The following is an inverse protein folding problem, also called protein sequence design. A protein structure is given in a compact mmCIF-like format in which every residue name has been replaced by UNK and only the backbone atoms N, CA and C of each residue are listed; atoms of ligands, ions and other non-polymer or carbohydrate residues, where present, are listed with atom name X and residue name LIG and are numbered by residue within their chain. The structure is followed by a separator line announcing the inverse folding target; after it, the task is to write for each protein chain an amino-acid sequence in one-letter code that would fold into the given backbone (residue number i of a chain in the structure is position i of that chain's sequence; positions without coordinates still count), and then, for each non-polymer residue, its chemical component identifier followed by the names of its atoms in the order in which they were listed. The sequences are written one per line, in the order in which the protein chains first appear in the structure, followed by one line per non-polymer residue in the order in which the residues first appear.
data_IF_677200063386
#
_entry.id   IF_677200063386
#
_cell.length_a   1.000
_cell.length_b   1.000
_cell.length_c   1.000
_cell.angle_alpha   90.00
_cell.angle_beta   90.00
_cell.angle_gamma   90.00
#
_symmetry.space_group_name_H-M   'P 1'
#
loop_
_entity.id
_entity.type
_entity.pdbx_description
1 polymer ?
#
# COMPACT_ATOMS: atom_id res chain seq x y z
N UNK A 1 18.66 24.22 4.21
CA UNK A 1 17.42 25.00 4.68
C UNK A 1 16.15 24.53 5.24
N UNK A 2 15.47 25.16 6.27
CA UNK A 2 14.25 24.35 6.35
C UNK A 2 13.01 25.12 6.27
N UNK A 3 11.92 24.80 5.55
CA UNK A 3 10.63 25.87 5.29
C UNK A 3 9.57 24.81 5.06
N UNK A 4 8.20 25.80 5.77
CA UNK A 4 7.01 25.12 6.43
C UNK A 4 6.22 25.83 5.15
N UNK A 5 5.38 24.53 4.79
CA UNK A 5 4.38 25.13 3.57
C UNK A 5 3.02 24.66 3.88
N UNK A 6 2.15 25.92 3.38
CA UNK A 6 0.82 25.73 4.16
C UNK A 6 0.04 25.30 2.73
N UNK A 7 -0.76 24.42 2.60
CA UNK A 7 -1.48 24.01 1.35
C UNK A 7 -2.74 23.64 0.82
N UNK A 8 -3.06 23.79 0.19
CA UNK A 8 -4.74 23.63 0.20
C UNK A 8 -4.57 22.14 -0.16
N UNK A 9 -5.63 21.00 0.60
CA UNK A 9 -5.73 19.58 0.71
C UNK A 9 -5.57 19.69 -0.95
N UNK A 10 -6.72 19.92 -1.70
CA UNK A 10 -7.29 19.98 -3.19
C UNK A 10 -5.90 20.12 -4.44
N UNK A 11 -4.60 21.09 -3.84
CA UNK A 11 -3.49 20.89 -4.52
C UNK A 11 -2.66 20.49 -4.02
N UNK A 12 -2.57 19.61 -2.42
CA UNK A 12 -1.32 18.93 -1.79
C UNK A 12 -0.90 17.82 -2.74
N UNK A 13 -1.59 16.60 -3.22
CA UNK A 13 -1.50 15.53 -3.98
C UNK A 13 -0.51 16.03 -5.20
N UNK A 14 -0.57 17.10 -6.19
CA UNK A 14 -0.37 17.63 -7.39
C UNK A 14 0.93 17.90 -6.57
N UNK A 15 1.39 18.82 -5.49
CA UNK A 15 2.99 19.01 -5.64
C UNK A 15 3.40 17.97 -5.04
N UNK A 16 2.56 17.03 -3.87
CA UNK A 16 3.74 16.10 -3.52
C UNK A 16 4.47 15.37 -4.48
N UNK A 17 3.68 14.89 -5.49
CA UNK A 17 3.93 14.33 -7.20
C UNK A 17 5.33 14.74 -7.56
N UNK A 18 5.75 16.44 -7.61
CA UNK A 18 6.88 17.06 -8.02
C UNK A 18 7.77 17.07 -6.72
N UNK A 19 7.36 17.02 -5.69
CA UNK A 19 8.39 16.57 -5.10
C UNK A 19 9.09 15.68 -4.90
N UNK A 20 8.14 14.11 -4.88
CA UNK A 20 9.01 12.79 -5.59
C UNK A 20 9.89 12.84 -6.42
N UNK A 21 9.42 13.58 -7.34
CA UNK A 21 10.57 13.91 -8.38
C UNK A 21 11.75 14.51 -8.22
N UNK A 22 11.95 15.62 -7.23
CA UNK A 22 13.16 16.24 -6.47
C UNK A 22 14.13 15.14 -5.35
N UNK A 23 14.99 14.48 -6.17
CA UNK A 23 15.97 13.83 -5.42
C UNK A 23 16.79 14.66 -4.30
N UNK A 24 16.80 15.58 -4.29
CA UNK A 24 16.91 16.70 -3.10
C UNK A 24 16.23 17.24 -2.21
N UNK A 25 14.79 17.03 -2.01
CA UNK A 25 14.56 17.61 -1.30
C UNK A 25 13.91 16.26 -0.63
N UNK A 26 13.90 16.81 0.77
CA UNK A 26 13.27 15.67 2.01
C UNK A 26 12.01 16.42 2.01
N UNK A 27 10.79 15.69 2.07
CA UNK A 27 9.64 16.38 3.16
C UNK A 27 8.74 15.12 3.76
N UNK A 28 8.10 15.82 4.66
CA UNK A 28 7.05 14.96 5.70
C UNK A 28 6.12 15.59 5.28
N UNK A 29 4.51 14.86 5.50
CA UNK A 29 3.57 15.16 5.47
C UNK A 29 3.35 15.27 6.75
N UNK A 30 2.79 15.98 7.41
CA UNK A 30 2.26 16.64 8.80
C UNK A 30 0.73 15.73 9.12
N UNK A 31 -0.06 16.46 8.24
CA UNK A 31 -1.09 16.20 8.06
C UNK A 31 -2.03 14.82 7.35
N UNK A 32 -0.93 13.96 7.12
CA UNK A 32 -1.32 12.51 6.24
C UNK A 32 -3.13 12.43 7.14
N UNK A 33 -4.46 11.92 6.10
CA UNK A 33 -5.28 11.51 6.17
C UNK A 33 -4.82 10.26 6.65
N UNK A 34 -5.05 9.16 6.88
CA UNK A 34 -5.08 8.21 8.05
C UNK A 34 -5.83 6.84 6.76
N UNK A 35 -5.51 7.19 5.53
CA UNK A 35 -5.35 6.43 3.93
C UNK A 35 -4.64 5.93 4.53
N UNK A 36 -4.69 4.76 5.23
CA UNK A 36 -3.42 3.16 5.29
C UNK A 36 -3.20 3.04 4.31
N UNK A 37 -2.17 3.45 3.24
CA UNK A 37 -1.43 2.84 1.91
C UNK A 37 -1.26 1.72 3.05
N UNK A 38 -1.31 0.68 2.85
CA UNK A 38 -0.97 -0.77 2.77
C UNK A 38 0.63 -0.96 3.47
N UNK A 39 0.87 -0.75 5.12
CA UNK A 39 2.18 -1.04 4.93
C UNK A 39 3.21 -1.95 4.01
N UNK A 40 4.16 -1.94 4.13
CA UNK A 40 4.84 -2.96 3.70
C UNK A 40 4.80 -4.24 4.30
N UNK A 41 4.50 -4.30 5.36
CA UNK A 41 4.36 -5.34 6.61
C UNK A 41 3.52 -5.80 6.13
N UNK A 42 2.02 -5.30 5.87
CA UNK A 42 0.88 -5.89 5.72
C UNK A 42 0.60 -6.36 4.16
N UNK A 43 1.31 -5.72 3.40
CA UNK A 43 1.62 -6.16 1.95
C UNK A 43 2.29 -7.94 2.02
N UNK A 44 3.53 -7.55 2.83
CA UNK A 44 4.12 -8.94 3.08
C UNK A 44 3.45 -10.25 3.86
N UNK A 45 2.70 -10.01 4.44
CA UNK A 45 2.03 -10.33 4.77
C UNK A 45 0.76 -11.64 4.18
N UNK A 46 0.31 -10.37 3.92
CA UNK A 46 -0.71 -11.11 2.57
C UNK A 46 0.07 -11.51 1.58
N UNK A 47 1.30 -11.21 0.63
CA UNK A 47 1.85 -12.24 -0.18
C UNK A 47 2.38 -13.53 0.66
N UNK A 48 2.63 -13.44 1.83
CA UNK A 48 3.43 -14.98 2.61
C UNK A 48 1.47 -15.96 2.68
N UNK A 49 0.84 -15.06 3.15
CA UNK A 49 -0.45 -16.06 3.39
C UNK A 49 -0.56 -16.66 1.85
N UNK A 50 -1.13 -16.25 0.76
CA UNK A 50 -1.42 -16.63 -0.93
C UNK A 50 -0.01 -17.72 -0.83
N UNK A 51 0.95 -17.68 -0.33
CA UNK A 51 1.61 -18.84 -0.64
C UNK A 51 1.84 -19.98 -0.18
N UNK A 52 1.32 -19.69 1.31
CA UNK A 52 1.34 -21.25 2.24
C UNK A 52 -0.02 -21.76 1.85
N UNK A 53 -1.13 -20.83 1.19
CA UNK A 53 -2.66 -21.34 0.71
C UNK A 53 -2.02 -21.60 -0.63
N UNK A 54 -1.15 -22.11 -1.53
CA UNK A 54 -0.98 -22.30 -2.62
C UNK A 54 -0.47 -23.39 -2.27
N UNK A 55 0.62 -23.61 -1.69
CA UNK A 55 1.62 -24.86 -1.12
C UNK A 55 0.21 -25.89 -0.74
N UNK A 56 -0.48 -25.45 0.33
CA UNK A 56 -1.50 -26.18 0.64
C UNK A 56 -2.74 -27.13 0.00
N UNK A 57 -3.07 -26.09 -0.75
CA UNK A 57 -3.59 -26.60 -2.20
C UNK A 57 -2.87 -27.38 -3.01
N UNK A 58 -1.50 -27.36 -3.17
CA UNK A 58 -0.23 -27.92 -4.15
C UNK A 58 -0.09 -29.36 -3.40
N UNK A 59 -0.31 -29.65 -2.13
CA UNK A 59 0.16 -30.38 -1.07
C UNK A 59 -1.69 -31.86 -1.01
N UNK A 60 -2.68 -31.11 -1.93
CA UNK A 60 -4.04 -31.49 -1.66
C UNK A 60 -4.51 -31.82 -0.26
N UNK A 61 -4.31 -30.70 0.71
CA UNK A 61 -4.70 -30.61 1.99
C UNK A 61 -5.88 -29.43 1.71
N UNK A 62 -6.03 -28.68 1.22
CA UNK A 62 -6.66 -27.31 0.87
C UNK A 62 -7.38 -27.38 -0.45
N UNK A 63 -8.45 -27.38 -0.73
CA UNK A 63 -9.16 -27.11 -1.92
C UNK A 63 -9.08 -25.82 -2.53
N UNK A 64 -8.61 -25.81 -3.68
CA UNK A 64 -8.51 -24.42 -4.23
C UNK A 64 -10.11 -23.56 -4.30
N UNK A 65 -10.15 -22.66 -3.78
CA UNK A 65 -11.31 -21.78 -3.80
C UNK A 65 -11.57 -20.90 -4.87
N UNK A 66 -13.03 -21.23 -5.81
CA UNK A 66 -13.16 -20.82 -7.11
C UNK A 66 -12.80 -19.27 -7.44
N UNK A 67 -12.60 -19.01 -8.59
CA UNK A 67 -12.41 -17.45 -8.64
C UNK A 67 -13.16 -16.05 -8.15
N UNK A 68 -14.58 -16.63 -8.30
CA UNK A 68 -15.73 -15.67 -7.64
C UNK A 68 -15.73 -15.38 -6.01
N UNK A 69 -15.20 -16.87 -5.22
CA UNK A 69 -15.53 -16.85 -3.73
C UNK A 69 -14.09 -16.12 -3.51
N UNK A 70 -13.01 -15.67 -4.73
CA UNK A 70 -11.43 -15.11 -4.53
C UNK A 70 -11.97 -13.41 -4.46
N UNK A 71 -12.93 -13.55 -5.33
CA UNK A 71 -13.30 -11.69 -5.56
C UNK A 71 -14.29 -11.14 -4.60
N UNK A 72 -14.63 -11.75 -3.91
CA UNK A 72 -16.03 -11.49 -2.80
C UNK A 72 -15.02 -11.50 -1.50
N UNK A 73 -13.41 -12.12 -1.23
CA UNK A 73 -13.32 -11.63 0.23
C UNK A 73 -12.18 -10.55 -0.27
N UNK A 74 -12.32 -9.97 -1.44
CA UNK A 74 -11.03 -8.70 -1.43
C UNK A 74 -12.10 -7.30 -1.47
#
# INVERSE_FOLDING_TARGET
MKVLLDIKDSKAHSLLEILKGLSFVKFKILNEPKEKDPTKDEILEGIQQGFKEAKLIRSGKLKAKSMEQLLDEL
#
